data_IF_851423790545
#
_entry.id   IF_851423790545
#
_cell.length_a   1.000
_cell.length_b   1.000
_cell.length_c   1.000
_cell.angle_alpha   90.00
_cell.angle_beta   90.00
_cell.angle_gamma   90.00
#
_symmetry.space_group_name_H-M   'P 1'
#
loop_
_entity.id
_entity.type
_entity.pdbx_description
1 polymer ?
#
# COMPACT_ATOMS: atom_id res chain seq x y z
N UNK A 1 -0.68 -9.27 1.53
CA UNK A 1 -0.09 -8.88 0.89
C UNK A 1 0.76 -8.72 1.14
N UNK A 2 2.02 -8.69 0.54
CA UNK A 2 3.72 -8.05 0.69
C UNK A 2 3.84 -6.78 0.71
N UNK A 3 3.06 -5.51 -0.01
CA UNK A 3 2.81 -4.35 -0.24
C UNK A 3 2.35 -3.67 1.11
N UNK A 4 1.01 -4.59 1.86
CA UNK A 4 0.97 -4.13 2.67
C UNK A 4 2.26 -3.98 4.46
N UNK A 5 2.73 -5.43 3.94
CA UNK A 5 3.75 -5.52 4.90
C UNK A 5 5.31 -4.60 4.83
N UNK A 6 4.95 -4.21 3.78
CA UNK A 6 5.93 -2.93 2.90
C UNK A 6 5.54 -1.97 3.63
N UNK A 7 4.53 -1.16 3.57
CA UNK A 7 3.65 -0.02 4.44
C UNK A 7 4.02 0.00 5.85
N UNK A 8 3.74 -1.30 6.36
CA UNK A 8 3.60 -1.13 7.66
C UNK A 8 5.45 -1.22 8.53
N UNK A 9 6.38 -1.85 8.07
CA UNK A 9 7.82 -1.79 8.04
C UNK A 9 8.61 -0.24 7.86
N UNK A 10 8.08 0.19 6.36
CA UNK A 10 8.47 1.73 6.79
C UNK A 10 7.82 3.04 7.02
N UNK A 11 6.53 2.43 7.46
CA UNK A 11 5.55 3.45 7.95
C UNK A 11 5.44 4.80 6.79
N UNK A 12 5.37 4.28 5.84
CA UNK A 12 5.30 4.97 4.39
C UNK A 12 3.97 4.47 3.69
N UNK A 13 3.35 5.56 3.26
CA UNK A 13 2.24 5.37 2.11
C UNK A 13 2.53 4.93 0.65
N UNK A 14 1.86 3.52 0.68
CA UNK A 14 2.13 3.63 -0.83
C UNK A 14 0.95 3.33 -1.38
N UNK A 15 0.59 3.78 -2.83
CA UNK A 15 -0.36 4.23 -4.04
C UNK A 15 0.31 2.70 -4.66
N UNK A 16 -0.83 2.24 -5.13
CA UNK A 16 -1.06 1.49 -6.26
C UNK A 16 -2.19 1.50 -7.18
N UNK A 17 -1.90 1.43 -8.50
CA UNK A 17 -2.86 1.55 -9.66
C UNK A 17 -3.05 0.63 -10.32
N UNK A 18 -4.14 -0.30 -10.23
CA UNK A 18 -4.37 -0.42 -11.53
C UNK A 18 -5.33 -0.08 -12.38
N UNK A 19 -5.47 -1.04 -13.10
CA UNK A 19 -6.06 -0.70 -14.47
C UNK A 19 -7.27 0.56 -14.68
N UNK A 20 -8.32 0.10 -13.56
CA UNK A 20 -9.29 0.90 -13.16
C UNK A 20 -9.87 1.46 -11.72
N UNK A 21 -8.18 1.43 -10.52
CA UNK A 21 -8.76 1.59 -9.39
C UNK A 21 -7.11 1.64 -8.88
N UNK A 22 -7.43 2.86 -7.92
CA UNK A 22 -6.24 3.10 -7.27
C UNK A 22 -6.33 2.68 -5.83
N UNK A 23 -5.80 2.18 -5.52
CA UNK A 23 -4.98 1.85 -3.61
C UNK A 23 -4.11 2.47 -3.07
N UNK A 24 -4.83 2.35 -1.45
CA UNK A 24 -4.02 3.51 -0.91
C UNK A 24 -3.78 2.36 -0.06
N UNK A 25 -2.45 1.89 0.42
CA UNK A 25 -1.86 1.69 1.70
C UNK A 25 -1.31 2.10 2.43
N UNK A 26 -1.64 2.22 3.82
CA UNK A 26 -1.08 2.87 4.82
C UNK A 26 -1.14 1.90 6.31
N UNK A 27 -0.18 2.41 6.75
CA UNK A 27 0.07 1.04 8.40
C UNK A 27 0.15 -0.35 7.83
N UNK A 28 0.06 -0.90 6.53
CA UNK A 28 -0.51 -2.12 6.19
C UNK A 28 -1.76 -2.46 6.41
N UNK A 29 -2.25 -1.82 5.53
CA UNK A 29 -4.01 -1.56 5.51
C UNK A 29 -3.99 -1.73 3.77
#
# INVERSE_FOLDING_TARGET
SATKFISKIFKREIIVRDANRIHHFQDGV
#
